data_IF_093241210378
#
_entry.id   IF_093241210378
#
_cell.length_a   1.000
_cell.length_b   1.000
_cell.length_c   1.000
_cell.angle_alpha   90.00
_cell.angle_beta   90.00
_cell.angle_gamma   90.00
#
_symmetry.space_group_name_H-M   'P 1'
#
loop_
_entity.id
_entity.type
_entity.pdbx_description
1 polymer ?
#
# COMPACT_ATOMS: atom_id res chain seq x y z
N UNK A 1 6.94 5.92 -17.42
CA UNK A 1 5.62 4.12 -16.12
C UNK A 1 4.69 4.84 -16.04
N UNK A 2 4.52 5.93 -15.50
CA UNK A 2 3.37 6.62 -14.67
C UNK A 2 2.13 6.65 -16.17
N UNK A 3 2.03 7.41 -17.31
CA UNK A 3 1.90 7.36 -18.44
C UNK A 3 0.91 5.72 -18.79
N UNK A 4 1.97 5.00 -18.84
CA UNK A 4 1.62 3.70 -19.46
C UNK A 4 0.56 2.98 -18.52
N UNK A 5 0.72 3.41 -17.09
CA UNK A 5 -0.27 2.79 -16.27
C UNK A 5 -1.47 3.26 -16.31
N UNK A 6 -1.89 4.68 -16.58
CA UNK A 6 -3.18 5.24 -16.90
C UNK A 6 -3.59 4.60 -18.37
N UNK A 7 -3.00 4.83 -18.76
CA UNK A 7 -3.57 4.06 -20.54
C UNK A 7 -4.06 2.82 -20.52
N UNK A 8 -2.90 1.96 -19.49
CA UNK A 8 -3.52 0.80 -19.50
C UNK A 8 -4.69 0.32 -18.68
N UNK A 9 -5.12 1.19 -17.33
CA UNK A 9 -6.29 1.22 -16.96
C UNK A 9 -7.38 2.11 -17.52
N UNK A 10 -7.12 3.22 -18.55
CA UNK A 10 -8.11 3.33 -19.25
C UNK A 10 -8.52 2.50 -20.48
N UNK A 11 -8.01 1.54 -20.97
CA UNK A 11 -7.84 0.80 -22.08
C UNK A 11 -8.82 -0.23 -21.39
N UNK A 12 -8.75 -1.17 -20.73
CA UNK A 12 -9.11 -1.76 -20.25
C UNK A 12 -10.57 -1.81 -19.61
N UNK A 13 -10.81 -0.18 -18.81
CA UNK A 13 -12.11 0.34 -18.50
C UNK A 13 -13.02 0.72 -19.85
N UNK A 14 -12.50 0.91 -20.70
CA UNK A 14 -13.35 1.03 -22.33
C UNK A 14 -13.51 -0.24 -22.88
N UNK A 15 -12.82 -1.11 -22.35
CA UNK A 15 -12.49 -2.23 -22.99
C UNK A 15 -14.11 -3.26 -21.88
N UNK A 16 -14.09 -3.08 -21.01
CA UNK A 16 -15.12 -3.35 -20.10
C UNK A 16 -16.42 -3.04 -20.45
N UNK A 17 -16.58 -1.07 -20.62
CA UNK A 17 -17.67 -0.78 -21.09
C UNK A 17 -18.14 -1.25 -22.53
N UNK A 18 -17.28 -1.34 -23.34
CA UNK A 18 -17.34 -2.13 -25.07
C UNK A 18 -17.98 -3.31 -24.37
N UNK A 19 -17.88 -3.97 -23.82
CA UNK A 19 -18.00 -5.39 -23.61
C UNK A 19 -19.37 -5.55 -22.73
N UNK A 20 -20.27 -4.61 -22.52
CA UNK A 20 -21.86 -4.28 -21.98
C UNK A 20 -21.34 -4.32 -20.21
N UNK A 21 -20.33 -4.43 -19.61
CA UNK A 21 -20.04 -4.31 -18.40
C UNK A 21 -21.31 -3.47 -17.60
N UNK A 22 -22.17 -3.53 -16.33
CA UNK A 22 -22.42 -2.26 -15.77
C UNK A 22 -21.82 -1.85 -14.85
N UNK A 23 -21.70 -0.55 -14.85
CA UNK A 23 -20.83 -0.18 -13.63
C UNK A 23 -21.34 1.13 -12.82
N UNK A 24 -21.62 0.21 -11.41
CA UNK A 24 -22.18 0.92 -10.15
C UNK A 24 -21.05 1.75 -9.30
N UNK A 25 -20.57 2.84 -9.77
CA UNK A 25 -20.07 4.30 -9.16
C UNK A 25 -20.97 4.72 -7.81
N UNK A 26 -19.84 5.04 -7.01
CA UNK A 26 -20.23 5.69 -5.85
C UNK A 26 -21.41 4.75 -4.95
N UNK A 27 -21.14 3.02 -4.91
CA UNK A 27 -22.05 2.17 -4.13
C UNK A 27 -21.02 1.85 -3.53
N UNK A 28 -21.26 1.78 -2.18
CA UNK A 28 -20.62 0.93 -0.76
C UNK A 28 -21.14 -0.39 -0.55
N UNK A 29 -20.45 -1.28 -0.74
CA UNK A 29 -20.76 -2.70 -0.54
C UNK A 29 -20.80 -3.09 1.42
N UNK A 30 -21.90 -3.13 1.94
CA UNK A 30 -21.86 -2.66 3.40
C UNK A 30 -22.06 -4.81 3.65
N UNK A 31 -22.07 -5.71 2.87
CA UNK A 31 -22.17 -6.97 3.45
C UNK A 31 -21.97 -7.85 1.97
N UNK A 32 -21.93 -9.16 2.44
CA UNK A 32 -22.20 -10.27 1.63
C UNK A 32 -23.30 -10.98 1.95
N UNK A 33 -24.00 -11.49 1.13
CA UNK A 33 -25.08 -12.61 1.04
C UNK A 33 -24.69 -14.06 0.76
N UNK A 34 -24.77 -14.85 2.01
CA UNK A 34 -24.60 -16.20 1.69
C UNK A 34 -25.52 -16.86 2.79
N UNK A 35 -26.30 -17.73 1.68
CA UNK A 35 -27.35 -18.82 1.90
C UNK A 35 -26.97 -20.18 2.39
N UNK A 36 -26.88 -21.64 3.01
CA UNK A 36 -26.68 -22.79 2.85
C UNK A 36 -25.05 -22.48 2.11
N UNK A 37 -24.05 -21.65 2.99
CA UNK A 37 -22.46 -22.00 2.52
C UNK A 37 -22.52 -21.65 0.98
N UNK A 38 -23.51 -20.58 0.55
CA UNK A 38 -23.51 -20.16 -1.01
C UNK A 38 -23.26 -18.92 -1.09
N UNK A 39 -22.80 -18.19 -1.85
CA UNK A 39 -22.98 -16.88 -2.07
C UNK A 39 -24.39 -16.80 -3.03
N UNK A 40 -25.10 -15.62 -2.91
CA UNK A 40 -26.26 -15.09 -3.24
C UNK A 40 -26.01 -13.85 -3.80
N UNK A 41 -25.11 -13.05 -3.68
CA UNK A 41 -24.89 -11.80 -3.79
C UNK A 41 -24.47 -10.34 -2.51
N UNK A 42 -24.37 -9.84 -2.67
CA UNK A 42 -24.05 -8.45 -2.00
C UNK A 42 -25.27 -7.46 -1.66
N UNK A 43 -24.93 -6.48 -0.61
CA UNK A 43 -25.77 -5.92 -0.13
C UNK A 43 -24.89 -4.30 -0.32
N UNK A 44 -25.80 -3.26 -0.67
CA UNK A 44 -24.43 -2.09 -0.96
C UNK A 44 -25.51 -0.63 -1.09
N UNK A 45 -25.13 0.03 -0.42
CA UNK A 45 -26.10 1.58 -0.32
C UNK A 45 -25.13 2.60 -1.47
N UNK A 46 -26.32 3.30 -1.78
CA UNK A 46 -25.91 4.54 -3.19
C UNK A 46 -25.33 5.58 -1.91
N UNK A 47 -24.60 5.95 -2.23
CA UNK A 47 -23.58 7.03 -1.47
C UNK A 47 -24.22 8.20 -1.60
N UNK A 48 -24.80 8.65 -2.70
CA UNK A 48 -25.89 10.11 -2.98
C UNK A 48 -27.04 10.17 -2.98
N UNK A 49 -27.78 8.73 -2.47
CA UNK A 49 -29.28 8.66 -2.32
C UNK A 49 -29.54 8.38 -0.77
N UNK A 50 -28.08 7.40 -0.31
CA UNK A 50 -28.34 6.74 0.81
C UNK A 50 -29.40 5.59 1.02
N UNK A 51 -29.71 4.95 -0.13
CA UNK A 51 -30.42 3.64 -0.68
C UNK A 51 -30.14 2.63 -0.54
N UNK A 52 -30.92 1.65 -0.13
CA UNK A 52 -30.18 -0.26 0.09
C UNK A 52 -30.41 -0.57 -0.97
N UNK A 53 -29.52 -1.20 -1.87
CA UNK A 53 -29.66 -2.40 -2.32
C UNK A 53 -29.23 -3.57 -2.43
N UNK A 54 -30.22 -4.58 -2.76
CA UNK A 54 -29.44 -6.01 -3.32
C UNK A 54 -29.41 -6.48 -4.40
N UNK A 55 -27.91 -6.42 -4.66
CA UNK A 55 -27.33 -7.27 -6.31
C UNK A 55 -26.89 -9.05 -6.42
N UNK A 56 -28.17 -9.08 -6.71
CA UNK A 56 -28.36 -11.07 -6.44
C UNK A 56 -27.26 -11.43 -7.89
N UNK A 57 -26.25 -12.24 -7.16
CA UNK A 57 -25.26 -12.92 -8.27
C UNK A 57 -24.84 -13.93 -7.85
N UNK A 58 -24.37 -15.13 -8.68
CA UNK A 58 -23.62 -16.46 -8.67
C UNK A 58 -22.52 -16.24 -8.08
N UNK A 59 -22.32 -15.15 -8.63
CA UNK A 59 -20.50 -15.23 -8.14
C UNK A 59 -20.00 -13.56 -7.74
N UNK A 60 -19.42 -13.59 -6.42
CA UNK A 60 -18.93 -12.23 -6.02
C UNK A 60 -17.26 -12.20 -5.74
N UNK A 61 -16.49 -11.45 -6.87
CA UNK A 61 -15.03 -11.28 -6.60
C UNK A 61 -14.60 -9.60 -6.03
N UNK A 62 -13.90 -10.32 -4.76
CA UNK A 62 -13.59 -9.52 -4.11
C UNK A 62 -12.29 -8.63 -4.71
N UNK A 63 -12.06 -7.49 -5.21
CA UNK A 63 -10.98 -6.69 -5.73
C UNK A 63 -10.92 -5.35 -4.99
N UNK A 64 -10.91 -5.40 -3.99
CA UNK A 64 -11.14 -3.84 -2.82
C UNK A 64 -9.81 -3.43 -2.88
N UNK A 65 -8.66 -4.12 -3.17
CA UNK A 65 -7.02 -4.05 -2.75
C UNK A 65 -7.06 -3.87 -1.21
N UNK A 66 -6.15 -3.09 -0.57
CA UNK A 66 -5.21 -3.57 0.51
C UNK A 66 -6.26 -2.58 1.69
N UNK A 67 -5.65 -2.49 2.71
CA UNK A 67 -6.30 -2.01 4.00
C UNK A 67 -4.92 -0.69 4.74
N UNK A 68 -4.46 -0.01 3.94
CA UNK A 68 -3.24 0.51 4.19
C UNK A 68 -3.75 1.76 5.07
N UNK A 69 -5.09 2.36 5.25
CA UNK A 69 -5.42 3.33 5.54
C UNK A 69 -5.84 3.15 7.21
N UNK A 70 -6.06 1.82 7.66
CA UNK A 70 -6.19 1.57 9.45
C UNK A 70 -4.88 2.27 9.83
N UNK A 71 -3.27 2.52 9.01
CA UNK A 71 -2.27 3.17 9.72
C UNK A 71 -2.50 4.81 9.47
N UNK A 72 -1.54 5.67 9.93
CA UNK A 72 -1.54 6.47 10.30
C UNK A 72 -1.30 7.22 9.49
N UNK A 73 0.25 6.84 8.99
CA UNK A 73 0.65 7.11 7.74
C UNK A 73 1.05 5.92 7.01
N UNK A 74 0.19 6.34 5.31
CA UNK A 74 0.04 5.22 4.39
C UNK A 74 0.47 5.73 2.67
N UNK A 75 0.53 5.14 2.05
CA UNK A 75 0.75 5.69 1.08
C UNK A 75 -0.33 5.12 -0.39
N UNK A 76 -1.29 4.38 0.05
CA UNK A 76 -2.44 3.78 -0.34
C UNK A 76 -3.98 5.03 -0.41
N UNK A 77 -5.03 4.93 -1.46
CA UNK A 77 -5.81 5.62 -1.30
C UNK A 77 -6.46 5.92 -0.40
N UNK A 78 -7.38 6.59 0.25
CA UNK A 78 -8.30 6.90 0.89
C UNK A 78 -9.35 5.90 1.11
N UNK A 79 -9.77 5.18 0.06
CA UNK A 79 -10.77 3.87 0.05
C UNK A 79 -10.47 2.48 -0.09
N UNK A 80 -8.55 2.60 0.56
CA UNK A 80 -8.41 1.24 0.98
C UNK A 80 -8.47 1.13 2.32
N UNK A 81 -9.48 1.02 3.40
CA UNK A 81 -9.80 0.81 4.55
C UNK A 81 -9.86 -0.80 4.83
N UNK A 82 -9.52 -1.92 4.31
CA UNK A 82 -10.37 -2.92 4.19
C UNK A 82 -11.49 -3.78 4.42
N UNK A 83 -12.52 -2.84 4.18
CA UNK A 83 -14.06 -3.17 3.90
C UNK A 83 -14.22 -4.48 3.44
N UNK A 84 -13.47 -5.28 2.05
CA UNK A 84 -13.57 -6.20 1.61
C UNK A 84 -13.28 -7.45 2.74
N UNK A 85 -12.17 -7.41 3.31
CA UNK A 85 -11.67 -8.66 4.08
C UNK A 85 -12.26 -8.35 5.23
N UNK A 86 -12.61 -7.58 5.88
CA UNK A 86 -13.28 -7.10 6.83
C UNK A 86 -14.75 -7.92 6.93
N UNK A 87 -15.83 -7.49 5.53
CA UNK A 87 -16.82 -8.03 5.30
C UNK A 87 -17.14 -9.91 5.64
N UNK A 88 -15.98 -9.90 5.01
CA UNK A 88 -15.72 -11.74 5.03
C UNK A 88 -15.50 -12.32 5.98
N UNK A 89 -14.51 -11.40 7.07
CA UNK A 89 -14.73 -11.93 8.51
C UNK A 89 -15.30 -11.93 9.54
N UNK A 90 -16.21 -10.70 9.35
CA UNK A 90 -17.60 -10.98 9.56
C UNK A 90 -18.65 -11.97 9.73
N UNK A 91 -18.32 -12.51 8.43
CA UNK A 91 -19.20 -13.94 7.98
C UNK A 91 -18.46 -15.08 8.73
N UNK A 92 -17.19 -15.17 9.54
CA UNK A 92 -16.35 -15.88 9.65
C UNK A 92 -15.37 -16.72 8.95
N UNK A 93 -15.54 -16.26 7.34
CA UNK A 93 -13.97 -16.36 6.94
C UNK A 93 -12.68 -16.27 7.50
N UNK A 94 -11.92 -17.12 7.59
CA UNK A 94 -10.72 -16.39 7.91
C UNK A 94 -9.73 -16.00 7.28
N UNK A 95 -8.91 -14.90 7.99
CA UNK A 95 -7.82 -13.64 7.30
C UNK A 95 -6.73 -14.26 7.45
N UNK A 96 -5.68 -14.47 6.22
CA UNK A 96 -4.59 -15.06 6.57
C UNK A 96 -3.36 -13.67 6.32
N UNK A 97 -2.10 -14.46 7.15
CA UNK A 97 -1.19 -13.87 6.73
C UNK A 97 -1.25 -12.13 7.33
N UNK A 98 -1.91 -11.42 8.03
CA UNK A 98 -2.60 -10.38 8.19
C UNK A 98 -1.24 -9.47 8.91
N UNK A 99 -0.45 -9.93 9.66
CA UNK A 99 0.85 -9.78 10.18
C UNK A 99 2.00 -9.19 9.07
N UNK A 100 1.39 -9.71 7.63
CA UNK A 100 2.66 -9.35 6.70
C UNK A 100 2.54 -8.20 6.23
N UNK A 101 2.65 -7.12 6.40
CA UNK A 101 1.99 -6.05 6.40
C UNK A 101 3.78 -4.83 5.64
N UNK A 102 3.57 -4.62 4.05
CA UNK A 102 5.45 -4.10 3.77
C UNK A 102 4.95 -2.62 3.59
N UNK A 103 6.16 -2.20 4.78
CA UNK A 103 6.02 -0.53 5.14
C UNK A 103 7.71 -0.08 3.87
N UNK A 104 7.20 1.08 3.20
CA UNK A 104 7.99 0.91 2.65
C UNK A 104 8.93 2.12 2.87
N UNK A 105 10.21 2.43 2.91
CA UNK A 105 11.36 3.02 4.31
C UNK A 105 11.00 4.36 4.01
N UNK A 106 11.07 5.14 2.93
CA UNK A 106 11.19 6.07 2.47
C UNK A 106 9.71 7.11 1.96
N UNK A 107 9.08 6.60 2.76
CA UNK A 107 7.91 7.68 2.39
C UNK A 107 8.15 9.39 3.54
N UNK A 108 7.40 10.35 2.30
CA UNK A 108 7.79 11.78 2.51
C UNK A 108 7.06 11.94 3.76
N UNK A 109 8.08 12.38 4.92
CA UNK A 109 7.54 12.48 6.44
C UNK A 109 5.95 13.49 6.77
N UNK A 110 4.80 12.50 7.20
CA UNK A 110 3.57 13.05 7.14
C UNK A 110 2.28 12.95 6.07
N UNK A 111 3.37 12.89 4.84
CA UNK A 111 2.29 13.12 3.34
C UNK A 111 2.14 11.63 3.15
N UNK A 112 2.87 10.32 3.41
CA UNK A 112 3.08 9.09 3.09
C UNK A 112 3.12 9.13 1.81
N UNK A 113 3.73 9.83 0.79
CA UNK A 113 4.20 9.50 -0.25
C UNK A 113 5.50 8.86 -0.77
N UNK A 114 5.49 8.53 -1.46
CA UNK A 114 6.86 7.31 -1.74
C UNK A 114 7.99 8.24 -2.54
N UNK A 115 8.74 7.77 -1.56
CA UNK A 115 10.10 8.83 -2.36
C UNK A 115 10.69 7.15 -3.13
N UNK A 116 11.05 7.10 -4.58
CA UNK A 116 11.41 5.91 -5.15
C UNK A 116 12.88 5.17 -4.63
N UNK A 117 12.84 3.84 -5.11
CA UNK A 117 13.79 3.73 -4.19
C UNK A 117 15.20 4.18 -5.15
N UNK A 118 15.13 4.31 -6.21
CA UNK A 118 15.97 5.49 -7.39
C UNK A 118 17.30 5.66 -6.29
N UNK A 119 16.51 6.85 -5.16
CA UNK A 119 17.21 7.23 -4.40
C UNK A 119 18.29 6.83 -3.82
N UNK A 120 18.05 5.67 -3.05
CA UNK A 120 18.53 4.79 -2.37
C UNK A 120 20.00 4.31 -2.96
N UNK A 121 19.58 4.16 -4.04
CA UNK A 121 19.80 3.12 -5.31
C UNK A 121 21.08 3.98 -6.18
N UNK A 122 20.70 5.48 -6.65
CA UNK A 122 21.85 6.24 -6.77
C UNK A 122 22.46 6.85 -5.67
N UNK A 123 23.09 6.29 -4.21
CA UNK A 123 23.48 6.85 -3.61
C UNK A 123 22.77 7.42 -2.09
N UNK A 124 21.73 7.66 -2.21
CA UNK A 124 21.12 8.88 -0.89
C UNK A 124 21.22 7.85 0.21
N UNK A 125 21.86 7.91 1.34
CA UNK A 125 21.97 7.83 2.19
C UNK A 125 21.23 8.33 4.09
N UNK A 126 20.44 7.37 4.64
CA UNK A 126 19.46 7.25 5.78
C UNK A 126 20.77 7.60 6.82
N UNK A 127 20.03 9.06 7.21
CA UNK A 127 20.49 9.86 8.37
C UNK A 127 19.86 10.04 9.57
N UNK A 128 20.54 9.66 11.07
CA UNK A 128 19.42 9.66 11.97
C UNK A 128 19.70 11.05 12.97
N UNK A 129 18.76 11.94 13.43
CA UNK A 129 19.31 12.84 14.10
C UNK A 129 20.26 13.97 14.45
N UNK A 130 21.45 13.08 14.76
CA UNK A 130 22.91 13.27 14.57
C UNK A 130 24.00 13.15 13.47
N UNK A 131 23.22 12.94 12.37
CA UNK A 131 23.25 12.86 10.90
C UNK A 131 24.62 11.79 10.78
N UNK A 132 24.15 10.51 11.51
CA UNK A 132 24.83 8.89 11.48
C UNK A 132 24.20 8.62 10.60
N UNK A 133 25.15 8.10 9.71
CA UNK A 133 24.52 6.79 8.52
C UNK A 133 24.65 5.61 9.31
N UNK A 134 23.37 5.77 10.30
CA UNK A 134 22.77 4.37 10.94
C UNK A 134 22.47 3.15 10.37
N UNK A 135 22.44 3.12 9.04
CA UNK A 135 21.98 1.69 8.42
C UNK A 135 23.71 0.72 8.19
N UNK A 136 24.73 1.15 8.76
CA UNK A 136 26.37 0.74 8.80
C UNK A 136 26.13 0.11 10.05
N UNK A 137 25.69 0.25 10.77
CA UNK A 137 24.75 -0.59 12.09
C UNK A 137 23.84 -2.17 12.11
N UNK A 138 22.96 -1.94 11.07
CA UNK A 138 21.98 -3.13 10.66
C UNK A 138 21.82 -3.13 9.51
N UNK A 139 22.84 -3.26 8.63
CA UNK A 139 23.36 -4.15 7.17
C UNK A 139 24.38 -3.70 7.07
N UNK A 140 25.95 -3.90 7.19
CA UNK A 140 26.97 -3.51 7.53
C UNK A 140 27.18 -3.78 5.76
N UNK A 141 27.54 -4.70 5.12
CA UNK A 141 27.63 -5.25 4.06
C UNK A 141 26.66 -4.46 2.41
N UNK A 142 25.45 -3.78 2.75
CA UNK A 142 24.67 -3.49 1.66
C UNK A 142 24.89 -2.11 2.59
N UNK A 143 24.28 -1.81 3.69
CA UNK A 143 23.72 -0.05 4.13
C UNK A 143 22.31 -0.14 4.02
N UNK A 144 22.22 1.15 2.88
CA UNK A 144 21.07 1.53 2.42
C UNK A 144 20.28 0.98 1.24
N UNK A 145 21.12 -0.02 0.71
CA UNK A 145 20.53 -0.66 -0.73
C UNK A 145 19.48 -1.94 0.26
N UNK A 146 19.83 -2.32 1.57
CA UNK A 146 18.91 -3.49 1.95
C UNK A 146 17.68 -3.43 1.66
N UNK A 147 16.81 -4.83 2.14
CA UNK A 147 15.27 -5.05 1.86
C UNK A 147 14.66 -4.02 2.25
N UNK A 148 13.92 -3.42 1.85
CA UNK A 148 12.57 -2.46 2.49
C UNK A 148 11.64 -3.12 3.91
N UNK A 149 12.05 -4.07 4.10
CA UNK A 149 11.59 -4.13 5.43
C UNK A 149 13.05 -4.01 6.84
N UNK A 150 13.78 -4.70 6.41
CA UNK A 150 15.33 -4.74 6.89
C UNK A 150 15.60 -2.87 7.16
N UNK A 151 15.81 -1.99 5.98
CA UNK A 151 15.22 -0.87 6.65
C UNK A 151 14.18 -0.10 7.26
N UNK A 152 12.95 -0.03 6.94
CA UNK A 152 12.44 0.33 7.78
C UNK A 152 12.16 -0.10 9.20
N UNK A 153 12.60 -1.35 9.71
CA UNK A 153 12.70 -1.58 11.07
C UNK A 153 14.01 -0.97 11.89
N UNK A 154 14.74 -0.81 10.90
CA UNK A 154 16.12 -0.02 11.11
C UNK A 154 15.49 1.65 11.84
N UNK A 155 14.64 1.70 10.92
CA UNK A 155 14.49 3.26 10.97
C UNK A 155 13.30 3.49 12.32
N UNK A 156 12.74 2.32 12.10
CA UNK A 156 11.66 2.30 13.58
C UNK A 156 12.60 2.39 14.49
N UNK A 157 13.19 1.54 14.91
CA UNK A 157 14.42 1.20 15.96
C UNK A 157 14.86 2.38 16.04
N UNK A 158 15.92 3.22 15.46
CA UNK A 158 16.36 4.93 15.52
C UNK A 158 15.28 5.54 16.28
N UNK A 159 13.96 5.91 15.79
CA UNK A 159 12.59 6.48 16.28
C UNK A 159 12.62 6.30 17.43
N UNK A 160 12.25 4.45 18.08
CA UNK A 160 12.22 3.90 19.71
C UNK A 160 13.35 4.33 20.35
N UNK A 161 14.12 4.59 20.05
CA UNK A 161 15.42 4.67 20.86
C UNK A 161 15.90 6.40 21.04
N UNK A 162 15.10 7.36 20.25
CA UNK A 162 15.35 8.54 20.30
C UNK A 162 16.14 9.21 19.51
N UNK A 163 16.69 8.53 18.89
CA UNK A 163 17.38 8.90 17.60
C UNK A 163 17.02 9.70 16.29
N UNK A 164 15.16 9.25 16.44
CA UNK A 164 14.41 10.22 15.10
C UNK A 164 15.30 11.61 15.70
N UNK A 165 14.51 12.39 14.29
CA UNK A 165 14.92 13.82 14.19
C UNK A 165 13.03 14.18 14.28
N UNK A 166 13.66 15.62 13.80
CA UNK A 166 12.71 16.73 14.62
C UNK A 166 12.09 17.15 15.80
N UNK A 167 11.30 17.91 16.31
CA UNK A 167 10.43 17.73 17.68
C UNK A 167 9.93 16.97 18.49
N UNK A 168 9.48 15.87 17.32
CA UNK A 168 8.74 14.75 17.85
C UNK A 168 9.36 13.62 17.71
N UNK A 169 10.73 13.55 17.16
CA UNK A 169 11.63 12.30 17.15
C UNK A 169 10.99 11.03 16.08
N UNK A 170 10.35 11.30 15.63
CA UNK A 170 9.90 10.22 14.45
C UNK A 170 9.72 10.46 13.46
N UNK A 171 10.95 10.65 12.65
CA UNK A 171 11.19 10.64 11.45
C UNK A 171 12.99 10.41 11.20
N UNK A 172 13.25 9.97 10.07
CA UNK A 172 15.13 10.36 9.70
C UNK A 172 15.03 11.13 7.89
N UNK A 173 16.14 11.61 8.14
CA UNK A 173 16.54 11.99 6.66
C UNK A 173 17.26 10.81 5.78
N UNK A 174 16.48 11.26 4.53
CA UNK A 174 17.26 10.73 3.16
C UNK A 174 17.95 11.71 2.85
N UNK A 175 19.41 11.53 2.74
CA UNK A 175 20.59 12.42 2.68
C UNK A 175 21.05 12.21 0.74
N UNK A 176 20.64 13.78 0.17
CA UNK A 176 20.67 13.29 -1.24
C UNK A 176 21.97 14.28 -1.88
N UNK A 177 22.42 15.61 -1.17
CA UNK A 177 23.06 16.19 -0.93
C UNK A 177 24.62 16.42 -1.49
N UNK A 178 25.44 15.03 -0.81
CA UNK A 178 26.57 14.40 -1.51
C UNK A 178 26.57 13.86 -3.02
N UNK A 179 25.76 13.84 -3.72
CA UNK A 179 25.77 13.49 -5.03
C UNK A 179 26.05 13.94 -5.84
N UNK A 180 25.73 15.52 -5.65
CA UNK A 180 25.73 16.59 -6.30
C UNK A 180 24.42 17.23 -7.18
N UNK A 181 24.91 18.26 -7.46
CA UNK A 181 23.16 19.21 -8.12
C UNK A 181 23.47 18.21 -9.91
N UNK A 182 24.65 17.64 -10.23
CA UNK A 182 24.20 17.35 -11.69
C UNK A 182 23.52 16.07 -11.68
N UNK A 183 24.13 15.14 -10.61
CA UNK A 183 23.75 13.90 -10.80
C UNK A 183 21.91 13.83 -10.39
N UNK A 184 21.58 14.56 -9.41
CA UNK A 184 20.10 14.45 -8.88
C UNK A 184 19.50 15.21 -9.60
N UNK A 185 19.59 16.17 -10.67
CA UNK A 185 18.92 16.49 -11.75
C UNK A 185 19.03 15.53 -12.74
N UNK A 186 20.22 14.89 -13.05
CA UNK A 186 20.10 13.80 -14.38
C UNK A 186 19.37 12.95 -13.90
N UNK A 187 19.36 12.14 -12.81
CA UNK A 187 19.12 10.94 -12.61
C UNK A 187 17.85 10.66 -11.70
N UNK A 188 17.33 11.88 -11.02
CA UNK A 188 16.40 11.71 -9.82
C UNK A 188 15.44 12.95 -10.08
N UNK A 189 15.34 13.38 -11.50
CA UNK A 189 14.19 14.66 -11.44
C UNK A 189 13.00 14.31 -11.00
N UNK A 190 12.14 13.37 -10.92
CA UNK A 190 10.72 13.29 -10.54
C UNK A 190 11.36 13.58 -9.09
N UNK A 191 11.99 12.99 -8.47
CA UNK A 191 12.07 13.15 -6.52
C UNK A 191 12.23 14.62 -6.37
N UNK A 192 13.21 15.36 -6.95
CA UNK A 192 13.29 16.80 -7.52
C UNK A 192 12.03 17.48 -6.95
N UNK A 193 11.52 17.33 -8.03
CA UNK A 193 10.35 18.21 -8.22
C UNK A 193 9.30 17.56 -7.47
N UNK A 194 9.26 16.80 -7.06
CA UNK A 194 8.00 15.92 -6.12
C UNK A 194 8.65 16.49 -4.76
N UNK A 195 9.74 16.47 -4.16
CA UNK A 195 9.89 17.17 -2.89
C UNK A 195 9.98 18.34 -2.57
N UNK A 196 10.49 19.66 -3.66
CA UNK A 196 10.31 21.10 -4.25
C UNK A 196 9.21 21.41 -3.66
N UNK A 197 7.62 20.54 -4.56
CA UNK A 197 6.22 21.11 -4.92
C UNK A 197 5.70 20.50 -3.52
N UNK A 198 6.19 19.34 -2.63
CA UNK A 198 5.37 19.21 -1.16
C UNK A 198 5.86 19.24 -0.44
N UNK A 199 7.19 19.36 -0.39
CA UNK A 199 8.37 19.68 1.22
C UNK A 199 8.46 20.80 1.50
N UNK A 200 8.91 21.63 0.32
CA UNK A 200 8.88 22.81 0.03
C UNK A 200 10.96 23.11 0.56
N UNK A 201 10.99 21.46 0.08
CA UNK A 201 12.70 21.76 0.23
C UNK A 201 13.68 21.24 -1.06
N UNK A 202 14.75 21.79 -0.67
CA UNK A 202 15.96 21.74 -2.27
C UNK A 202 16.71 20.20 -1.64
N UNK A 203 16.70 19.66 -2.50
CA UNK A 203 17.29 18.32 -2.18
C UNK A 203 18.93 17.88 -2.47
N UNK A 204 19.17 19.28 -2.98
CA UNK A 204 20.69 19.36 -3.43
C UNK A 204 20.96 20.04 -2.40
N UNK A 205 20.32 20.88 -1.79
CA UNK A 205 20.70 21.47 -0.73
C UNK A 205 20.66 20.79 1.16
N UNK A 206 19.98 20.31 1.29
CA UNK A 206 18.99 19.86 2.21
C UNK A 206 18.32 18.30 2.15
N UNK A 207 18.71 17.67 3.07
CA UNK A 207 18.27 16.14 3.29
C UNK A 207 16.74 16.25 3.61
N UNK A 208 15.95 15.36 3.06
CA UNK A 208 14.97 14.99 3.27
C UNK A 208 14.34 14.10 3.91
N UNK A 209 13.22 14.48 5.11
CA UNK A 209 12.39 14.20 5.86
C UNK A 209 11.80 12.92 5.32
N UNK A 210 11.68 11.72 5.89
CA UNK A 210 11.18 10.85 5.77
C UNK A 210 10.53 9.38 6.64
N UNK A 211 9.84 8.61 6.57
CA UNK A 211 9.66 7.71 7.58
C UNK A 211 8.83 6.49 6.91
N UNK A 212 8.74 5.25 7.60
CA UNK A 212 8.05 4.24 7.17
C UNK A 212 6.62 4.61 7.10
N UNK A 213 6.28 4.09 6.14
CA UNK A 213 4.66 4.60 5.00
C UNK A 213 4.31 3.27 4.86
N UNK A 214 2.91 3.05 5.66
CA UNK A 214 2.49 1.74 5.15
C UNK A 214 2.06 1.74 3.94
N UNK A 215 2.06 0.30 2.87
CA UNK A 215 2.52 0.80 1.44
C UNK A 215 1.25 -0.76 1.24
N UNK A 216 1.81 -1.47 1.33
CA UNK A 216 0.68 -3.12 1.12
C UNK A 216 1.15 -3.85 1.67
N UNK A 217 -0.51 -4.74 1.43
CA UNK A 217 -0.78 -5.66 2.75
C UNK A 217 -0.43 -6.91 1.50
N UNK A 218 0.43 -7.81 1.86
CA UNK A 218 1.18 -9.46 1.65
C UNK A 218 -0.54 -10.35 2.37
N UNK A 219 -0.76 -10.20 3.40
CA UNK A 219 -1.95 -11.26 3.70
C UNK A 219 -3.27 -10.60 3.21
N UNK A 220 -4.68 -11.14 3.31
CA UNK A 220 -5.55 -10.83 3.19
C UNK A 220 -6.33 -12.17 3.05
N UNK A 221 -7.75 -12.42 2.52
CA UNK A 221 -8.56 -13.11 2.10
C UNK A 221 -8.08 -14.67 1.53
N UNK A 222 -7.76 -15.56 2.52
CA UNK A 222 -7.56 -16.72 1.97
C UNK A 222 -7.75 -17.76 0.13
N UNK A 223 -7.22 -17.79 -1.08
CA UNK A 223 -7.69 -17.94 -1.74
C UNK A 223 -6.97 -19.11 -2.57
N UNK A 224 -7.74 -20.28 -3.61
CA UNK A 224 -6.71 -20.82 -4.20
C UNK A 224 -5.93 -20.55 -5.32
N UNK A 225 -5.72 -21.37 -5.89
CA UNK A 225 -4.74 -20.63 -7.27
C UNK A 225 -5.66 -20.28 -8.52
N UNK A 226 -7.39 -20.92 -8.08
CA UNK A 226 -8.44 -20.45 -9.43
C UNK A 226 -9.09 -19.08 -8.35
N UNK A 227 -8.09 -18.47 -7.06
CA UNK A 227 -8.44 -17.13 -6.97
C UNK A 227 -10.62 -17.38 -6.30
N UNK A 228 -10.58 -18.88 -5.61
CA UNK A 228 -11.80 -19.27 -4.91
C UNK A 228 -11.29 -19.08 -3.29
N UNK A 229 -12.46 -18.16 -2.79
CA UNK A 229 -12.17 -17.99 -1.30
C UNK A 229 -11.94 -19.34 -0.46
N UNK A 230 -11.22 -19.76 0.71
CA UNK A 230 -11.49 -20.73 1.25
C UNK A 230 -12.10 -20.13 2.66
N UNK A 231 -12.93 -20.77 2.99
CA UNK A 231 -13.64 -20.83 4.22
C UNK A 231 -13.32 -21.49 5.70
N UNK A 232 -12.17 -21.72 5.52
CA UNK A 232 -11.51 -22.69 6.85
C UNK A 232 -10.17 -22.79 6.30
N UNK A 233 -9.18 -23.35 7.70
CA UNK A 233 -7.67 -24.00 8.21
C UNK A 233 -7.98 -25.13 6.51
N UNK A 234 -8.74 -25.48 6.49
CA UNK A 234 -8.61 -27.37 5.84
C UNK A 234 -8.83 -26.60 4.29
N UNK A 235 -8.54 -25.77 4.12
CA UNK A 235 -9.21 -25.52 2.30
C UNK A 235 -10.70 -25.69 1.41
N UNK A 236 -11.47 -25.73 2.52
CA UNK A 236 -13.06 -25.58 2.07
C UNK A 236 -13.19 -24.21 1.14
N UNK A 237 -13.70 -24.64 -0.08
CA UNK A 237 -14.09 -24.04 -0.92
C UNK A 237 -15.40 -23.03 -0.14
N UNK A 238 -15.61 -21.81 -0.43
CA UNK A 238 -16.43 -20.57 -0.50
C UNK A 238 -17.17 -20.82 -1.90
N UNK A 239 -18.10 -21.26 -1.78
CA UNK A 239 -19.06 -21.38 -3.15
C UNK A 239 -19.46 -20.33 -3.83
N UNK A 240 -19.30 -19.39 -4.80
CA UNK A 240 -19.22 -18.16 -5.73
C UNK A 240 -19.02 -17.12 -5.25
N UNK A 241 -17.83 -17.05 -4.20
CA UNK A 241 -16.66 -16.20 -4.00
C UNK A 241 -15.23 -16.62 -4.13
N UNK A 242 -15.01 -15.35 -4.46
CA UNK A 242 -13.76 -15.49 -5.31
C UNK A 242 -12.81 -14.14 -4.78
N UNK A 243 -11.94 -14.29 -4.47
CA UNK A 243 -10.99 -12.78 -4.65
C UNK A 243 -9.29 -12.58 -5.47
N UNK A 244 -9.16 -11.45 -5.56
CA UNK A 244 -7.70 -11.32 -6.28
C UNK A 244 -7.26 -10.15 -6.38
N UNK A 245 -6.04 -9.71 -6.55
CA UNK A 245 -5.13 -8.91 -6.23
C UNK A 245 -4.91 -8.91 -4.97
N UNK A 246 -4.20 -7.87 -4.36
CA UNK A 246 -3.83 -6.95 -3.20
C UNK A 246 -5.00 -7.48 -2.23
N UNK A 247 -6.23 -7.27 -2.34
CA UNK A 247 -7.31 -8.18 -1.15
C UNK A 247 -6.97 -9.63 -1.28
N UNK A 248 -6.53 -10.22 -1.58
CA UNK A 248 -6.05 -11.54 -1.46
C UNK A 248 -4.97 -12.24 -1.01
N UNK A 249 -4.80 -13.04 -0.15
CA UNK A 249 -3.56 -13.67 0.21
C UNK A 249 -2.83 -14.71 -0.14
N UNK A 250 -2.10 -14.00 -1.66
CA UNK A 250 -1.11 -14.61 -2.69
C UNK A 250 0.05 -14.01 -2.58
N UNK A 251 0.80 -13.09 -2.36
CA UNK A 251 2.03 -12.30 -1.87
C UNK A 251 2.96 -12.74 -0.73
N UNK A 252 3.38 -14.17 -0.01
CA UNK A 252 3.81 -14.08 1.01
C UNK A 252 4.17 -16.06 0.25
#
# INVERSE_FOLDING_TARGET
>A
RRRQRQMCIRDRYQKCVSMGVTFFDEFQVLDIKIDDGVCKGVVAYEIATGDIHVFEARAVTFATGGFGKIYKVSSNAHSLTGDGPGILYQKGIPLEDMEFYQFHPTGIYRLGILLSEAARGEGGILRNKDGERFMERYAPSIKDLAPRDMVSRAIATEISEGNGAGPNNDFVYLDLTHLGAETIKQKLPDITDFVRTYVKIEPIDEPIPVQPTAHYAMGGIPTDVDARVLSDANGTILPGVYSAGESACVSV
#
